data_IF_058557657947
#
_entry.id   IF_058557657947
#
_cell.length_a   1.000
_cell.length_b   1.000
_cell.length_c   1.000
_cell.angle_alpha   90.00
_cell.angle_beta   90.00
_cell.angle_gamma   90.00
#
_symmetry.space_group_name_H-M   'P 1'
#
loop_
_entity.id
_entity.type
_entity.pdbx_description
1 polymer ?
#
# COMPACT_ATOMS: atom_id res chain seq x y z
N UNK A 1 -2.70 21.86 -17.87
CA UNK A 1 -3.34 20.69 -18.42
C UNK A 1 -1.85 20.44 -19.61
N UNK A 2 -1.41 18.68 -19.50
CA UNK A 2 0.06 18.41 -20.24
C UNK A 2 -1.16 18.00 -22.06
N UNK A 3 -0.55 18.44 -23.08
CA UNK A 3 -1.75 18.41 -24.16
C UNK A 3 -2.26 16.88 -24.68
N UNK A 4 -2.99 16.91 -25.20
CA UNK A 4 -3.03 15.82 -26.33
C UNK A 4 -1.97 15.21 -27.11
N UNK A 5 -1.78 13.93 -27.08
CA UNK A 5 -0.49 13.74 -27.97
C UNK A 5 0.29 12.45 -28.08
N UNK A 6 0.97 11.90 -28.27
CA UNK A 6 1.85 10.86 -28.75
C UNK A 6 2.65 11.19 -27.79
N UNK A 7 3.48 10.45 -26.58
CA UNK A 7 4.27 10.66 -25.78
C UNK A 7 5.17 9.40 -25.78
N UNK A 8 6.23 9.16 -25.92
CA UNK A 8 7.62 7.99 -25.75
C UNK A 8 8.53 8.59 -24.50
N UNK A 9 8.16 7.10 -23.71
CA UNK A 9 8.70 7.06 -22.39
C UNK A 9 10.23 6.37 -22.96
N UNK A 10 11.81 6.63 -22.27
CA UNK A 10 12.68 6.33 -21.59
C UNK A 10 12.65 6.28 -20.27
N UNK A 11 13.05 4.95 -19.32
CA UNK A 11 13.18 5.25 -18.32
C UNK A 11 14.33 4.03 -17.93
N UNK A 12 15.53 4.17 -17.17
CA UNK A 12 16.27 3.57 -16.03
C UNK A 12 15.92 3.52 -14.64
N UNK A 13 16.18 2.23 -14.53
CA UNK A 13 16.17 1.68 -13.19
C UNK A 13 16.99 0.87 -12.71
N UNK A 14 17.51 1.39 -11.27
CA UNK A 14 18.52 0.17 -10.65
C UNK A 14 17.30 -0.25 -9.53
N UNK A 15 17.34 -1.71 -8.64
CA UNK A 15 17.41 -1.84 -7.84
C UNK A 15 18.34 -2.58 -6.77
N UNK A 16 18.21 -2.88 -5.68
CA UNK A 16 18.40 -3.60 -5.00
C UNK A 16 17.43 -4.56 -3.72
N UNK A 17 17.51 -5.72 -3.60
CA UNK A 17 16.68 -6.88 -3.13
C UNK A 17 17.50 -7.77 -2.42
N UNK A 18 17.53 -7.67 -1.44
CA UNK A 18 18.50 -8.58 -0.45
C UNK A 18 17.45 -10.11 -0.29
N UNK A 19 18.42 -10.92 -0.13
CA UNK A 19 18.08 -12.57 0.27
C UNK A 19 16.79 -12.75 1.02
N UNK A 20 16.23 -12.87 0.90
CA UNK A 20 14.43 -13.46 1.35
C UNK A 20 14.80 -13.89 2.51
N UNK A 21 15.78 -15.18 2.72
CA UNK A 21 16.31 -16.11 3.33
C UNK A 21 16.58 -15.58 4.91
N UNK A 22 16.87 -13.83 4.90
CA UNK A 22 17.23 -13.13 5.81
C UNK A 22 15.70 -12.94 6.92
N UNK A 23 16.48 -12.60 8.34
CA UNK A 23 15.10 -12.30 8.93
C UNK A 23 14.62 -10.80 8.75
N UNK A 24 15.61 -10.18 8.20
CA UNK A 24 15.58 -8.59 7.62
C UNK A 24 16.24 -8.46 6.61
N UNK A 25 15.41 -7.59 5.76
CA UNK A 25 15.91 -7.24 4.45
C UNK A 25 15.44 -5.90 4.40
N UNK A 26 16.66 -5.42 3.55
CA UNK A 26 16.44 -3.72 3.42
C UNK A 26 15.79 -3.72 2.18
N UNK A 27 15.05 -3.38 1.41
CA UNK A 27 14.66 -2.68 -0.34
C UNK A 27 15.53 -1.27 -0.45
N UNK A 28 15.93 -1.25 -1.61
CA UNK A 28 16.02 0.10 -2.28
C UNK A 28 15.67 0.04 -3.83
N UNK A 29 15.07 0.82 -4.02
CA UNK A 29 14.99 1.02 -5.91
C UNK A 29 15.17 2.51 -6.40
N UNK A 30 15.13 2.65 -7.57
CA UNK A 30 15.62 4.05 -7.47
C UNK A 30 15.00 4.35 -9.28
N UNK A 31 14.70 5.34 -9.86
CA UNK A 31 14.51 4.95 -11.36
C UNK A 31 14.08 6.58 -11.74
N UNK A 32 15.04 6.78 -12.89
CA UNK A 32 15.20 8.29 -13.71
C UNK A 32 14.30 7.88 -15.02
N UNK A 33 13.79 9.02 -15.58
CA UNK A 33 13.07 8.54 -17.04
C UNK A 33 11.93 9.97 -17.02
N UNK A 34 11.19 9.82 -18.18
CA UNK A 34 10.90 10.34 -18.99
C UNK A 34 9.41 10.17 -18.49
N UNK A 35 8.31 11.49 -17.99
CA UNK A 35 7.05 11.33 -17.78
C UNK A 35 5.93 12.79 -18.16
N UNK A 36 5.07 11.70 -19.16
CA UNK A 36 4.25 12.83 -20.27
C UNK A 36 5.33 13.53 -20.99
N UNK A 37 5.09 15.12 -21.26
CA UNK A 37 5.97 16.19 -21.64
C UNK A 37 7.42 16.54 -20.69
N UNK A 38 7.37 15.85 -19.73
CA UNK A 38 8.32 16.21 -18.20
C UNK A 38 9.08 15.08 -18.02
N UNK A 39 9.78 14.67 -16.70
CA UNK A 39 10.54 14.26 -16.17
C UNK A 39 9.80 13.59 -14.75
N UNK A 40 10.61 12.49 -14.10
CA UNK A 40 10.31 11.68 -13.60
C UNK A 40 11.30 11.20 -12.67
N UNK A 41 11.85 11.61 -11.64
CA UNK A 41 12.95 10.63 -10.59
C UNK A 41 12.07 9.80 -9.74
N UNK A 42 12.42 8.75 -9.39
CA UNK A 42 11.62 7.80 -8.43
C UNK A 42 12.43 7.56 -7.26
N UNK A 43 12.54 7.61 -6.13
CA UNK A 43 12.89 6.91 -4.86
C UNK A 43 12.38 6.31 -4.05
N UNK A 44 12.68 4.89 -3.70
CA UNK A 44 11.68 4.08 -3.30
C UNK A 44 12.68 3.22 -2.28
N UNK A 45 12.55 3.02 -0.64
CA UNK A 45 12.76 2.42 -0.11
C UNK A 45 12.00 1.68 0.80
N UNK A 46 12.48 0.02 1.46
CA UNK A 46 11.50 -0.65 2.42
C UNK A 46 12.66 -1.17 3.15
N UNK A 47 11.80 -2.32 4.45
CA UNK A 47 12.22 -2.90 4.97
C UNK A 47 11.08 -3.87 5.23
N UNK A 48 11.60 -5.23 5.18
CA UNK A 48 10.95 -6.48 5.49
C UNK A 48 11.79 -6.96 6.80
N UNK A 49 10.47 -7.40 7.64
CA UNK A 49 11.24 -8.21 8.79
C UNK A 49 10.34 -9.33 9.06
N UNK A 50 10.93 -10.60 9.16
CA UNK A 50 10.27 -11.72 8.54
C UNK A 50 10.84 -12.26 10.48
N UNK A 51 9.70 -11.95 11.12
CA UNK A 51 9.91 -12.28 12.78
C UNK A 51 10.05 -13.37 13.09
N UNK A 52 9.24 -14.32 12.66
CA UNK A 52 9.24 -15.59 12.57
C UNK A 52 8.33 -16.04 11.48
N UNK A 53 8.16 -17.35 11.21
CA UNK A 53 7.48 -18.31 10.17
C UNK A 53 5.85 -18.29 10.70
N UNK A 54 5.31 -16.96 11.60
CA UNK A 54 3.85 -16.82 11.86
C UNK A 54 3.88 -15.24 11.56
N UNK A 55 4.89 -14.13 11.32
CA UNK A 55 4.75 -13.27 11.26
C UNK A 55 5.68 -12.57 10.20
N UNK A 56 5.18 -11.91 9.55
CA UNK A 56 6.08 -10.82 8.36
C UNK A 56 5.04 -9.39 8.73
N UNK A 57 6.44 -8.05 8.70
CA UNK A 57 5.93 -6.93 8.84
C UNK A 57 6.59 -6.61 7.11
N UNK A 58 6.41 -5.81 6.55
CA UNK A 58 6.75 -5.09 5.39
C UNK A 58 6.29 -3.54 5.34
N UNK A 59 7.92 -2.63 5.61
CA UNK A 59 7.44 -1.37 5.43
C UNK A 59 8.11 -1.40 3.81
N UNK A 60 7.71 0.32 3.41
CA UNK A 60 8.10 1.00 1.60
C UNK A 60 7.37 2.58 2.30
N UNK A 61 8.54 3.06 1.54
CA UNK A 61 8.62 4.22 1.03
C UNK A 61 8.91 4.58 -0.33
N UNK A 62 7.81 5.15 -1.17
CA UNK A 62 8.20 5.87 -2.76
C UNK A 62 7.68 7.19 -2.56
N UNK A 63 8.87 8.05 -3.05
CA UNK A 63 9.33 9.24 -2.92
C UNK A 63 9.51 9.49 -4.96
N UNK A 64 8.45 10.67 -5.36
CA UNK A 64 8.73 10.93 -6.77
C UNK A 64 8.72 12.29 -6.67
N UNK A 65 9.73 12.83 -7.42
CA UNK A 65 9.80 14.14 -8.18
C UNK A 65 10.09 14.57 -9.36
N UNK A 66 8.61 14.89 -9.90
CA UNK A 66 7.94 15.07 -10.91
C UNK A 66 7.91 16.45 -11.89
N UNK A 67 8.77 16.86 -12.82
CA UNK A 67 9.14 17.69 -13.64
C UNK A 67 7.94 17.92 -15.13
N UNK A 68 7.00 18.88 -14.64
CA UNK A 68 6.27 19.31 -16.15
C UNK A 68 6.11 20.42 -16.42
N UNK A 69 6.95 20.60 -17.70
CA UNK A 69 7.08 21.72 -18.61
C UNK A 69 5.73 22.42 -18.92
N UNK A 70 5.31 22.85 -17.57
CA UNK A 70 3.90 24.09 -17.87
C UNK A 70 4.43 24.78 -16.73
N UNK A 71 3.09 25.53 -16.14
CA UNK A 71 3.36 26.73 -15.30
C UNK A 71 3.03 25.73 -13.87
N UNK A 72 3.46 25.46 -12.59
CA UNK A 72 3.32 24.91 -11.86
C UNK A 72 3.46 23.79 -12.03
N UNK A 73 4.22 22.99 -12.84
CA UNK A 73 4.00 21.95 -13.32
C UNK A 73 5.33 20.72 -12.42
N UNK A 74 5.90 21.16 -11.48
CA UNK A 74 6.99 20.63 -10.55
C UNK A 74 6.51 20.38 -9.34
N UNK A 75 6.34 19.03 -8.94
CA UNK A 75 6.25 18.25 -7.46
C UNK A 75 6.04 17.08 -6.91
N UNK A 76 5.71 16.58 -5.92
CA UNK A 76 6.60 15.57 -5.21
C UNK A 76 5.48 14.74 -5.09
N UNK A 77 5.73 13.90 -5.08
CA UNK A 77 4.44 12.63 -3.89
C UNK A 77 5.41 11.52 -3.65
N UNK A 78 4.92 11.62 -2.30
CA UNK A 78 5.12 10.41 -1.25
C UNK A 78 3.82 9.47 -1.17
N UNK A 79 4.66 7.76 -0.99
CA UNK A 79 3.66 6.27 -0.50
C UNK A 79 4.12 6.34 0.17
N UNK A 80 3.31 6.02 1.57
CA UNK A 80 4.24 4.94 3.12
C UNK A 80 3.37 3.79 2.83
N UNK A 81 3.89 2.71 2.78
CA UNK A 81 2.98 1.61 2.60
C UNK A 81 3.41 0.77 3.91
N UNK A 82 2.75 0.14 4.52
CA UNK A 82 2.96 -0.88 5.87
C UNK A 82 2.08 -2.07 5.13
N UNK A 83 2.53 -2.92 5.31
CA UNK A 83 1.93 -4.56 5.20
C UNK A 83 1.91 -5.25 6.34
N UNK A 84 1.17 -6.18 6.80
CA UNK A 84 1.71 -7.23 7.89
C UNK A 84 0.79 -8.36 7.55
N UNK A 85 1.51 -9.39 7.75
CA UNK A 85 0.86 -10.86 7.51
C UNK A 85 1.24 -11.74 8.49
N UNK A 86 0.37 -12.25 9.35
CA UNK A 86 0.23 -13.14 10.60
C UNK A 86 -0.46 -14.09 10.68
N UNK A 87 -0.26 -15.23 10.79
CA UNK A 87 -0.48 -16.66 10.71
C UNK A 87 -0.12 -17.29 12.01
N UNK A 88 -0.94 -16.83 13.01
CA UNK A 88 -1.06 -16.83 14.53
C UNK A 88 -0.32 -17.93 14.64
N UNK A 89 -1.93 -19.36 13.79
CA UNK A 89 -1.76 -20.60 14.24
C UNK A 89 -2.44 -21.05 12.49
N UNK A 90 -2.72 -22.36 12.91
CA UNK A 90 -3.10 -23.20 11.81
C UNK A 90 -4.63 -22.85 12.31
N UNK A 91 -5.34 -22.21 12.80
CA UNK A 91 -6.48 -21.66 12.30
C UNK A 91 -7.12 -20.73 12.33
N UNK A 92 -5.92 -19.39 12.67
CA UNK A 92 -5.84 -18.14 12.94
C UNK A 92 -5.03 -17.06 11.89
N UNK A 93 -5.65 -16.28 10.72
CA UNK A 93 -5.09 -15.41 9.79
C UNK A 93 -5.21 -14.32 9.78
N UNK A 94 -4.19 -13.12 9.78
CA UNK A 94 -4.53 -11.81 9.90
C UNK A 94 -3.45 -11.47 8.89
N UNK A 95 -4.45 -10.61 7.94
CA UNK A 95 -3.57 -9.77 7.17
C UNK A 95 -3.97 -8.36 7.09
N UNK A 96 -2.97 -7.29 7.64
CA UNK A 96 -3.58 -5.62 7.38
C UNK A 96 -2.53 -5.40 5.82
N UNK A 97 -2.78 -4.60 5.52
CA UNK A 97 -2.30 -3.09 4.58
C UNK A 97 -3.02 -1.61 5.15
N UNK A 98 -1.95 -1.17 5.40
CA UNK A 98 -2.18 0.46 5.69
C UNK A 98 -1.91 1.55 4.60
N UNK A 99 -1.61 2.19 4.09
CA UNK A 99 -0.97 3.42 2.69
C UNK A 99 -1.53 4.56 3.33
N UNK A 100 -0.43 5.34 3.41
CA UNK A 100 -0.45 7.50 3.16
C UNK A 100 -0.18 7.74 1.77
N UNK A 101 -0.78 8.43 1.42
CA UNK A 101 -0.72 9.41 0.11
C UNK A 101 -0.88 10.36 0.05
N UNK A 102 0.34 10.98 0.04
CA UNK A 102 0.13 12.55 0.01
C UNK A 102 -0.14 13.60 -0.82
N UNK A 103 -0.79 13.06 -2.18
CA UNK A 103 -1.50 13.95 -3.32
C UNK A 103 -2.75 13.82 -2.92
N UNK A 104 -3.53 12.66 -2.54
CA UNK A 104 -4.75 12.38 -1.89
C UNK A 104 -4.98 12.50 -1.06
N UNK A 105 -3.97 13.05 0.12
CA UNK A 105 -3.87 13.03 1.27
C UNK A 105 -4.73 12.18 2.07
N UNK A 106 -5.19 10.58 1.49
CA UNK A 106 -5.58 9.60 2.29
C UNK A 106 -4.67 8.92 3.15
N UNK A 107 -5.18 8.79 3.81
CA UNK A 107 -4.81 7.24 4.60
C UNK A 107 -5.81 6.00 4.12
N UNK A 108 -5.78 4.55 3.69
CA UNK A 108 -6.33 3.92 3.30
C UNK A 108 -5.83 2.87 4.26
N UNK A 109 -6.90 1.95 4.70
CA UNK A 109 -6.75 0.63 5.33
C UNK A 109 -7.19 -0.75 4.84
N UNK A 110 -6.72 -2.07 4.78
CA UNK A 110 -7.11 -2.90 4.48
C UNK A 110 -6.90 -4.17 5.59
N UNK A 111 -7.92 -4.18 6.38
CA UNK A 111 -7.62 -5.37 7.38
C UNK A 111 -8.76 -6.72 6.86
N UNK A 112 -8.01 -8.35 7.09
CA UNK A 112 -8.40 -9.30 6.80
C UNK A 112 -8.08 -10.08 8.30
N UNK A 113 -8.93 -10.52 9.08
CA UNK A 113 -8.96 -12.01 9.88
C UNK A 113 -9.69 -12.81 9.39
N UNK A 114 -9.12 -14.19 9.29
CA UNK A 114 -9.54 -15.41 9.32
C UNK A 114 -9.37 -16.10 9.97
N UNK A 115 -10.57 -16.87 10.62
CA UNK A 115 -10.75 -18.00 11.86
C UNK A 115 -11.46 -19.13 11.71
N UNK A 116 -10.49 -20.25 11.58
CA UNK A 116 -11.40 -21.31 11.40
C UNK A 116 -11.50 -22.15 12.51
N UNK A 117 -12.77 -22.30 12.86
CA UNK A 117 -12.70 -22.74 13.60
C UNK A 117 -12.63 -24.53 13.84
N UNK A 118 -13.45 -25.14 12.17
CA UNK A 118 -12.83 -26.30 11.89
C UNK A 118 -12.61 -26.92 10.50
N UNK A 119 -12.53 -27.60 9.79
CA UNK A 119 -12.59 -27.47 8.42
C UNK A 119 -13.39 -27.33 7.80
N UNK A 120 -13.64 -26.57 6.43
CA UNK A 120 -15.15 -26.24 6.35
C UNK A 120 -16.26 -25.20 7.54
N UNK A 121 -15.79 -24.38 8.59
CA UNK A 121 -16.36 -24.06 8.94
C UNK A 121 -15.28 -22.39 9.69
N UNK A 122 -15.65 -21.54 9.16
CA UNK A 122 -14.81 -19.95 9.36
C UNK A 122 -15.34 -18.81 9.53
N UNK A 123 -14.56 -18.08 10.28
CA UNK A 123 -15.36 -16.70 10.35
C UNK A 123 -14.05 -15.35 9.39
N UNK A 124 -14.88 -15.09 8.51
CA UNK A 124 -13.72 -14.29 7.78
C UNK A 124 -14.33 -12.78 8.15
N UNK A 125 -13.59 -12.00 8.31
CA UNK A 125 -13.68 -10.35 8.62
C UNK A 125 -12.55 -9.89 7.67
N UNK A 126 -13.77 -8.33 7.22
CA UNK A 126 -12.72 -7.88 6.44
C UNK A 126 -13.31 -5.87 6.50
N UNK A 127 -12.05 -5.60 7.15
CA UNK A 127 -12.25 -4.18 7.43
C UNK A 127 -11.67 -3.30 6.21
N UNK A 128 -12.22 -2.09 5.40
CA UNK A 128 -11.78 -1.76 4.54
C UNK A 128 -12.12 0.00 4.85
N UNK A 129 -11.04 0.93 4.73
CA UNK A 129 -11.22 2.29 5.62
C UNK A 129 -10.32 3.05 4.37
N UNK A 130 -11.06 4.25 4.30
CA UNK A 130 -10.19 5.46 3.97
C UNK A 130 -11.01 6.63 4.12
N UNK A 131 -9.18 7.41 5.12
CA UNK A 131 -9.41 8.89 5.23
C UNK A 131 -8.82 9.62 5.46
N UNK A 132 -9.84 10.86 5.13
CA UNK A 132 -8.74 12.33 4.73
C UNK A 132 -8.16 12.84 6.03
N UNK A 133 -6.53 12.83 5.63
CA UNK A 133 -6.02 13.39 6.68
C UNK A 133 -5.12 14.82 6.70
N UNK A 134 -6.05 15.29 4.81
CA UNK A 134 -5.81 16.60 4.78
C UNK A 134 -6.59 17.91 5.08
N UNK A 135 -6.40 18.84 4.96
CA UNK A 135 -7.43 19.84 5.40
C UNK A 135 -9.10 19.90 4.65
N UNK A 136 -9.82 19.91 5.40
CA UNK A 136 -11.06 20.59 5.00
C UNK A 136 -11.75 21.21 4.20
N UNK A 137 -12.35 21.22 2.97
CA UNK A 137 -12.93 22.50 2.51
C UNK A 137 -14.30 22.68 3.18
N UNK A 138 -14.58 22.32 3.74
CA UNK A 138 -16.03 23.18 4.73
C UNK A 138 -15.43 22.38 5.88
N UNK A 139 -16.06 23.10 7.58
CA UNK A 139 -15.52 22.60 8.55
C UNK A 139 -16.47 21.23 8.58
N UNK A 140 -17.25 21.02 8.16
CA UNK A 140 -18.80 19.82 8.60
C UNK A 140 -18.16 18.72 7.68
N UNK A 141 -16.97 18.29 6.49
CA UNK A 141 -17.06 17.63 5.35
C UNK A 141 -16.54 16.43 6.36
N UNK A 142 -17.01 15.29 5.87
CA UNK A 142 -16.90 13.36 6.39
C UNK A 142 -15.13 13.50 5.80
N UNK A 143 -14.35 13.42 6.93
CA UNK A 143 -13.12 12.97 7.15
C UNK A 143 -13.02 11.74 6.76
N UNK A 144 -14.03 10.43 6.94
CA UNK A 144 -13.75 9.44 6.39
C UNK A 144 -14.62 8.88 4.62
N UNK A 145 -13.86 8.74 4.02
CA UNK A 145 -13.88 8.66 2.56
C UNK A 145 -14.56 7.31 2.09
N UNK A 146 -14.15 6.45 3.00
CA UNK A 146 -15.04 4.85 2.94
C UNK A 146 -14.34 4.14 4.21
N UNK A 147 -15.55 3.40 4.33
CA UNK A 147 -15.33 2.35 5.97
C UNK A 147 -16.88 1.35 6.30
N UNK A 148 -16.04 0.32 5.23
CA UNK A 148 -16.47 -0.85 4.82
C UNK A 148 -16.14 -1.63 5.79
N UNK A 149 -17.37 -2.55 6.35
CA UNK A 149 -17.06 -4.19 7.25
C UNK A 149 -18.02 -5.47 6.43
N UNK A 150 -16.99 -6.25 6.39
CA UNK A 150 -17.78 -7.51 6.09
C UNK A 150 -17.57 -8.55 6.94
N UNK A 151 -18.75 -9.19 7.39
CA UNK A 151 -18.18 -10.55 8.04
C UNK A 151 -18.98 -11.83 7.00
N UNK A 152 -18.13 -12.64 7.17
CA UNK A 152 -18.82 -13.95 7.19
C UNK A 152 -18.63 -15.05 7.67
N UNK A 153 -19.52 -16.01 8.07
CA UNK A 153 -19.52 -17.09 8.51
C UNK A 153 -20.17 -18.20 7.92
N UNK A 154 -19.09 -19.20 8.05
CA UNK A 154 -18.87 -20.63 7.02
C UNK A 154 -19.53 -21.56 8.18
N UNK A 155 -20.04 -22.57 8.08
CA UNK A 155 -20.26 -23.77 9.18
C UNK A 155 -20.68 -25.02 8.02
N UNK A 156 -20.05 -25.79 8.42
CA UNK A 156 -20.03 -27.04 7.81
C UNK A 156 -20.84 -27.89 8.98
N UNK A 157 -21.69 -28.52 8.50
CA UNK A 157 -22.09 -29.47 9.54
C UNK A 157 -21.92 -31.39 8.62
N UNK A 158 -20.53 -31.65 9.57
CA UNK A 158 -21.22 -33.15 8.89
C UNK A 158 -21.59 -34.29 9.08
N UNK A 159 -22.07 -34.91 8.50
CA UNK A 159 -23.35 -35.90 8.69
C UNK A 159 -22.72 -37.43 8.67
#
# INVERSE_FOLDING_TARGET
MVPAGDYRFRRISAGFTPDRARSVGLKFNTALGDFWSGTRTELGGGVVWIANKHLTIDGSVSWNDISLPVPDGDFTTTLVSTRLEAALNRKLFAYALVQWDDVSKTLQSNIRVDWIHTPGSDLFVVLDTGYLTGPLDLPRDPRWLRRTGIIKLTYLKAF
#
